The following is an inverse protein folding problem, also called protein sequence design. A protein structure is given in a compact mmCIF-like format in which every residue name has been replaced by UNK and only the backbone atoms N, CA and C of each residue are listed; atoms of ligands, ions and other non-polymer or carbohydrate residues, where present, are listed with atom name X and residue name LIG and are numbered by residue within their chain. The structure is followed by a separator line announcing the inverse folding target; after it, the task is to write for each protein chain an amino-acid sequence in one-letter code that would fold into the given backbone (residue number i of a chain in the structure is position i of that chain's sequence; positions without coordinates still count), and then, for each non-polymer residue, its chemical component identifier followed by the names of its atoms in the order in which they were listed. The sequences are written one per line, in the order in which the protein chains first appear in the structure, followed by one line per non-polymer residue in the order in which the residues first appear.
data_IF_452927199860
#
_entry.id   IF_452927199860
#
_cell.length_a   1.000
_cell.length_b   1.000
_cell.length_c   1.000
_cell.angle_alpha   90.00
_cell.angle_beta   90.00
_cell.angle_gamma   90.00
#
_symmetry.space_group_name_H-M   'P 1'
#
loop_
_entity.id
_entity.type
_entity.pdbx_description
1 polymer ?
#
# COMPACT_ATOMS: atom_id res chain seq x y z
N UNK A 1 -5.91 -2.97 8.12
CA UNK A 1 -4.97 -1.62 7.68
C UNK A 1 -5.95 -0.65 8.21
N UNK A 2 -7.00 -0.41 7.40
CA UNK A 2 -7.93 0.85 7.93
C UNK A 2 -7.93 0.88 9.29
N UNK A 3 -8.38 0.47 9.94
CA UNK A 3 -8.99 0.29 11.49
C UNK A 3 -7.61 0.95 12.08
N UNK A 4 -6.37 0.55 11.79
CA UNK A 4 -4.78 0.87 12.64
C UNK A 4 -4.42 2.13 12.20
N UNK A 5 -4.12 3.04 11.19
CA UNK A 5 -3.86 4.16 11.30
C UNK A 5 -4.13 5.44 11.64
N UNK A 6 -5.20 5.16 13.05
CA UNK A 6 -6.18 5.70 13.72
C UNK A 6 -5.39 6.07 14.97
N UNK A 7 -4.16 6.77 14.93
CA UNK A 7 -3.34 7.53 16.48
C UNK A 7 -3.20 8.61 16.47
N UNK A 8 -4.38 8.86 17.95
CA UNK A 8 -4.15 10.65 18.02
C UNK A 8 -3.02 11.38 18.72
N UNK A 9 -2.22 12.17 17.52
CA UNK A 9 -1.30 12.91 17.96
C UNK A 9 -1.83 14.23 18.44
N UNK A 10 -1.69 15.13 19.65
CA UNK A 10 -2.56 16.03 19.60
C UNK A 10 -2.07 17.54 18.77
N UNK A 11 -2.97 17.69 17.60
CA UNK A 11 -3.05 18.67 16.83
C UNK A 11 -3.15 20.39 17.61
N UNK A 12 -1.94 20.99 17.74
CA UNK A 12 -2.18 22.25 18.40
C UNK A 12 -2.11 23.23 17.17
N UNK A 13 -3.28 24.23 17.22
CA UNK A 13 -2.95 24.99 16.11
C UNK A 13 -2.20 26.15 16.70
N UNK A 14 -2.08 27.30 15.37
CA UNK A 14 -2.40 28.44 14.77
C UNK A 14 -1.14 28.99 13.75
N UNK A 15 -1.64 29.50 12.47
CA UNK A 15 -1.45 30.38 11.81
C UNK A 15 -2.18 30.36 10.67
N UNK A 16 -3.23 31.63 10.83
CA UNK A 16 -3.64 32.14 8.94
C UNK A 16 -2.41 32.53 8.16
N UNK A 17 -2.00 32.68 6.83
CA UNK A 17 -2.20 33.56 5.99
C UNK A 17 -2.96 32.90 4.55
N UNK A 18 -3.45 33.99 4.23
CA UNK A 18 -3.92 34.15 2.72
C UNK A 18 -2.77 34.20 1.60
N UNK A 19 -2.99 33.22 0.68
CA UNK A 19 -2.33 33.06 -0.36
C UNK A 19 -2.71 32.18 -1.91
N UNK A 20 -3.30 32.85 -2.89
CA UNK A 20 -3.42 31.73 -3.94
C UNK A 20 -3.19 30.82 -4.69
N UNK A 21 -3.20 30.09 -5.39
CA UNK A 21 -2.91 29.18 -6.82
C UNK A 21 -1.39 28.22 -6.79
N UNK A 22 -1.50 27.21 -6.57
CA UNK A 22 -1.55 26.13 -7.21
C UNK A 22 -2.18 24.46 -7.24
N UNK A 23 -2.47 24.11 -8.28
CA UNK A 23 -2.50 22.74 -8.47
C UNK A 23 -1.39 22.40 -8.14
N UNK A 24 -1.34 22.16 -6.65
CA UNK A 24 0.11 21.15 -6.73
C UNK A 24 -0.34 19.79 -7.34
N UNK A 25 0.50 19.39 -8.06
CA UNK A 25 0.85 18.42 -9.34
C UNK A 25 0.15 16.96 -8.64
N UNK A 26 -0.52 16.71 -7.81
CA UNK A 26 -1.12 15.23 -7.21
C UNK A 26 -0.18 14.29 -7.71
N UNK A 27 0.88 13.40 -6.76
CA UNK A 27 1.20 12.46 -7.20
C UNK A 27 0.32 11.37 -7.76
N UNK A 28 0.84 10.77 -9.20
CA UNK A 28 0.03 10.08 -9.90
C UNK A 28 1.08 8.57 -9.92
N UNK A 29 0.65 7.52 -10.57
CA UNK A 29 1.53 6.58 -11.02
C UNK A 29 1.04 5.96 -12.20
N UNK A 30 2.49 5.76 -13.19
CA UNK A 30 2.29 5.11 -14.26
C UNK A 30 1.52 4.51 -14.51
N UNK A 31 0.48 4.52 -15.67
CA UNK A 31 -0.54 4.08 -16.30
C UNK A 31 0.13 2.22 -16.44
N UNK A 32 0.96 2.08 -16.60
CA UNK A 32 1.86 1.13 -16.56
C UNK A 32 2.75 0.81 -15.96
N UNK A 33 3.54 -0.66 -15.78
CA UNK A 33 2.64 -2.02 -15.82
C UNK A 33 1.40 -2.13 -14.91
N UNK A 34 0.48 -2.79 -15.95
CA UNK A 34 -1.20 -2.94 -15.22
C UNK A 34 -0.68 -4.41 -14.34
N UNK A 35 -1.61 -4.66 -13.21
CA UNK A 35 -1.77 -6.02 -12.73
C UNK A 35 -1.32 -7.33 -13.46
N UNK A 36 -2.05 -6.87 -14.58
CA UNK A 36 -2.01 -8.49 -14.95
C UNK A 36 -0.52 -8.15 -16.00
N UNK A 37 -0.21 -7.43 -16.63
CA UNK A 37 1.24 -7.16 -16.61
C UNK A 37 2.31 -7.58 -16.08
N UNK A 38 1.90 -7.43 -14.68
CA UNK A 38 3.05 -7.95 -13.62
C UNK A 38 3.23 -9.23 -13.48
N UNK A 39 1.57 -10.06 -13.45
CA UNK A 39 1.52 -11.17 -13.38
C UNK A 39 1.68 -12.44 -14.55
N UNK A 40 2.16 -11.59 -15.58
CA UNK A 40 2.53 -12.61 -16.72
C UNK A 40 4.01 -12.21 -16.70
N UNK A 41 4.34 -11.00 -16.19
CA UNK A 41 6.10 -10.99 -16.07
C UNK A 41 6.79 -12.34 -15.03
N UNK A 42 5.89 -12.18 -13.95
CA UNK A 42 6.38 -12.89 -12.72
C UNK A 42 6.02 -14.42 -13.43
N UNK A 43 5.13 -14.61 -14.31
CA UNK A 43 4.90 -16.45 -14.44
C UNK A 43 5.63 -16.48 -15.58
N UNK A 44 6.08 -15.69 -16.67
CA UNK A 44 7.35 -15.98 -17.65
C UNK A 44 8.54 -16.01 -17.26
N UNK A 45 9.17 -15.17 -16.20
CA UNK A 45 10.08 -15.36 -14.73
C UNK A 45 10.77 -17.01 -14.17
N UNK A 46 9.17 -16.60 -13.71
CA UNK A 46 8.78 -18.40 -13.17
C UNK A 46 9.12 -19.61 -13.82
N UNK A 47 8.84 -19.78 -15.04
CA UNK A 47 8.42 -20.64 -15.89
C UNK A 47 9.94 -21.29 -16.23
N UNK A 48 10.45 -20.13 -16.92
CA UNK A 48 11.92 -20.16 -17.36
C UNK A 48 12.47 -20.83 -16.28
N UNK A 49 12.39 -20.20 -15.17
CA UNK A 49 13.65 -21.45 -14.35
C UNK A 49 12.57 -22.53 -13.66
N UNK A 50 11.63 -23.28 -13.59
CA UNK A 50 11.14 -24.48 -13.24
C UNK A 50 10.66 -24.13 -12.15
N UNK A 51 10.14 -22.79 -11.63
CA UNK A 51 10.55 -22.54 -9.89
C UNK A 51 9.14 -22.59 -9.31
N UNK A 52 7.78 -22.79 -10.41
CA UNK A 52 6.64 -23.02 -10.09
C UNK A 52 6.49 -24.14 -8.79
N UNK A 53 7.45 -25.26 -8.45
CA UNK A 53 7.72 -26.66 -7.76
C UNK A 53 7.51 -25.55 -6.24
N UNK A 54 8.52 -24.21 -6.42
CA UNK A 54 8.79 -23.55 -5.34
C UNK A 54 7.42 -22.55 -4.51
N UNK A 55 6.59 -22.34 -5.63
CA UNK A 55 5.65 -21.36 -5.83
C UNK A 55 4.25 -22.18 -5.07
N UNK A 56 3.86 -22.52 -4.05
CA UNK A 56 2.88 -22.48 -3.07
C UNK A 56 2.65 -22.04 -2.55
N UNK A 57 1.04 -21.24 -2.56
CA UNK A 57 0.67 -20.60 -1.44
C UNK A 57 1.15 -20.08 -0.34
N UNK A 58 1.59 -21.12 0.62
CA UNK A 58 2.11 -21.09 1.69
C UNK A 58 3.30 -20.22 1.68
N UNK A 59 4.39 -20.49 0.82
CA UNK A 59 5.87 -20.20 0.37
C UNK A 59 5.58 -19.00 0.39
N UNK A 60 4.85 -18.51 -0.66
CA UNK A 60 4.32 -17.10 -1.48
C UNK A 60 4.04 -16.34 -0.08
N UNK A 61 3.44 -16.59 0.59
CA UNK A 61 2.44 -16.16 1.74
C UNK A 61 3.89 -15.24 2.48
N UNK A 62 4.87 -16.71 2.81
CA UNK A 62 5.94 -16.76 3.84
C UNK A 62 7.34 -15.70 2.96
N UNK A 63 7.35 -15.89 2.22
CA UNK A 63 8.08 -14.69 1.53
C UNK A 63 7.84 -13.75 1.56
N UNK A 64 6.62 -13.60 0.79
CA UNK A 64 5.60 -11.36 0.94
C UNK A 64 5.53 -10.98 2.46
N UNK A 65 5.85 -11.82 3.44
CA UNK A 65 6.35 -11.35 4.89
C UNK A 65 7.67 -10.92 5.11
N UNK A 66 8.39 -11.96 4.58
CA UNK A 66 9.79 -11.83 4.59
C UNK A 66 10.37 -10.24 4.36
N UNK A 67 9.41 -9.88 2.74
CA UNK A 67 9.26 -8.20 2.43
C UNK A 67 8.77 -7.40 2.73
N UNK A 68 7.57 -7.74 3.45
CA UNK A 68 7.25 -6.88 4.45
C UNK A 68 7.95 -6.25 5.71
N UNK A 69 8.82 -7.20 6.04
CA UNK A 69 9.50 -7.01 6.75
C UNK A 69 11.17 -6.12 6.25
N UNK A 70 11.87 -6.27 5.28
CA UNK A 70 12.64 -5.71 5.16
C UNK A 70 12.15 -3.91 4.75
N UNK A 71 10.71 -3.71 4.21
CA UNK A 71 10.23 -2.76 4.27
C UNK A 71 10.46 -1.87 5.70
N UNK A 72 9.60 -2.69 6.57
CA UNK A 72 9.59 -2.61 7.92
C UNK A 72 10.84 -1.65 8.78
N UNK A 73 12.77 -2.53 8.04
CA UNK A 73 13.62 -2.06 8.49
C UNK A 73 14.21 -1.04 8.16
N UNK A 74 13.44 -0.69 7.24
CA UNK A 74 13.68 1.03 6.52
C UNK A 74 13.15 2.01 7.26
N UNK A 75 11.61 1.76 8.03
CA UNK A 75 11.38 2.66 9.00
C UNK A 75 11.79 2.67 10.30
N UNK A 76 12.11 1.72 11.04
CA UNK A 76 12.43 1.02 12.07
C UNK A 76 12.71 2.11 13.16
N UNK A 77 14.03 2.78 12.78
CA UNK A 77 14.59 3.85 13.32
C UNK A 77 14.68 5.39 13.05
N UNK A 78 13.75 5.16 12.45
CA UNK A 78 13.39 6.57 11.78
C UNK A 78 12.63 7.09 12.58
N UNK A 79 12.21 8.62 13.37
CA UNK A 79 11.53 8.93 13.66
C UNK A 79 10.26 9.50 13.43
N UNK A 80 9.07 10.58 12.91
CA UNK A 80 8.09 10.69 12.30
C UNK A 80 9.08 10.88 11.12
N UNK A 81 8.41 10.29 9.92
CA UNK A 81 8.50 10.17 8.52
C UNK A 81 7.77 11.14 7.95
N UNK A 82 7.90 12.18 7.07
CA UNK A 82 7.05 13.46 6.46
C UNK A 82 6.39 12.61 5.07
N UNK A 83 5.41 13.34 4.94
CA UNK A 83 5.23 12.70 3.44
C UNK A 83 5.90 13.09 2.22
N UNK A 84 6.37 12.20 1.42
CA UNK A 84 7.39 12.71 0.07
C UNK A 84 9.01 12.49 0.17
N UNK A 85 9.16 12.15 1.67
CA UNK A 85 10.02 11.55 2.54
C UNK A 85 11.62 12.58 2.12
N UNK A 86 11.37 13.88 2.51
CA UNK A 86 11.79 14.38 1.71
C UNK A 86 13.41 14.55 2.47
N UNK A 87 13.59 14.25 3.92
CA UNK A 87 15.25 13.78 4.40
C UNK A 87 15.89 12.47 4.20
N UNK A 88 15.29 11.70 2.96
CA UNK A 88 15.71 10.44 2.58
C UNK A 88 16.82 10.55 1.63
N UNK A 89 17.82 9.86 1.63
CA UNK A 89 18.54 10.65 -0.08
C UNK A 89 18.22 9.29 -0.96
N UNK A 90 18.47 9.77 -2.20
CA UNK A 90 17.96 8.74 -3.32
C UNK A 90 18.43 7.15 -3.15
N UNK A 91 19.33 6.80 -2.27
CA UNK A 91 19.07 5.31 -1.92
C UNK A 91 18.46 4.74 -1.27
N UNK A 92 17.96 5.58 -0.45
CA UNK A 92 16.91 4.95 0.49
C UNK A 92 15.70 5.14 -0.35
N UNK A 93 15.40 5.91 -0.92
CA UNK A 93 14.05 5.62 -1.73
C UNK A 93 13.92 4.70 -3.01
N UNK A 94 15.26 5.07 -3.35
CA UNK A 94 15.43 3.28 -4.69
C UNK A 94 15.26 1.96 -3.81
N UNK A 95 16.04 1.95 -2.48
CA UNK A 95 15.69 0.77 -1.53
C UNK A 95 14.44 0.94 -0.98
N UNK A 96 14.00 1.79 -0.77
CA UNK A 96 12.10 1.64 -0.60
C UNK A 96 11.59 1.19 -1.91
N UNK A 97 11.49 2.03 -2.79
CA UNK A 97 10.96 1.37 -4.16
C UNK A 97 11.20 -0.21 -4.68
N UNK A 98 12.41 -0.89 -4.23
CA UNK A 98 12.43 -2.43 -4.19
C UNK A 98 11.57 -2.88 -3.75
N UNK A 99 11.79 -2.34 -2.14
CA UNK A 99 10.83 -3.52 -1.29
C UNK A 99 9.24 -3.33 -0.97
N UNK A 100 9.10 -1.97 -1.89
CA UNK A 100 7.21 -2.03 -1.97
C UNK A 100 7.16 -3.23 -3.10
N UNK A 101 8.38 -3.12 -4.02
CA UNK A 101 7.71 -3.75 -5.32
C UNK A 101 8.08 -5.48 -5.07
N UNK A 102 8.89 -5.62 -4.36
CA UNK A 102 8.74 -7.15 -3.90
C UNK A 102 7.53 -7.82 -2.90
N UNK A 103 7.15 -6.65 -2.01
CA UNK A 103 5.45 -6.93 -1.54
C UNK A 103 4.74 -7.20 -2.48
N UNK A 104 5.04 -6.30 -3.23
CA UNK A 104 3.58 -6.26 -4.35
C UNK A 104 3.56 -7.50 -5.46
N UNK A 105 5.09 -8.08 -5.66
CA UNK A 105 4.89 -8.87 -7.10
C UNK A 105 4.93 -10.21 -5.76
N UNK A 106 4.87 -10.38 -4.69
CA UNK A 106 4.60 -11.71 -4.38
C UNK A 106 2.76 -11.78 -4.18
N UNK A 107 2.23 -10.71 -3.75
CA UNK A 107 1.15 -10.98 -3.31
C UNK A 107 0.04 -11.15 -4.62
N UNK A 108 0.62 -10.13 -6.07
CA UNK A 108 0.14 -10.74 -7.64
C UNK A 108 0.49 -12.19 -7.62
N UNK A 109 1.26 -12.70 -7.21
CA UNK A 109 1.13 -14.20 -7.91
C UNK A 109 0.69 -14.91 -6.61
N UNK A 110 0.52 -14.56 -4.98
CA UNK A 110 -0.19 -15.73 -4.38
C UNK A 110 -1.55 -15.57 -4.75
N UNK A 111 -2.11 -14.14 -5.16
CA UNK A 111 -3.22 -14.00 -5.97
C UNK A 111 -3.31 -14.97 -6.70
N UNK A 112 -2.40 -14.98 -8.40
CA UNK A 112 -2.64 -16.04 -9.36
C UNK A 112 -2.95 -17.96 -8.62
N UNK A 113 -1.89 -18.07 -7.79
CA UNK A 113 -2.02 -19.25 -7.52
C UNK A 113 -3.28 -19.89 -6.37
N UNK A 114 -3.76 -18.73 -6.10
CA UNK A 114 -4.74 -19.15 -5.54
C UNK A 114 -6.01 -18.65 -6.45
N UNK A 115 -6.26 -18.14 -7.72
CA UNK A 115 -7.20 -18.12 -8.34
C UNK A 115 -7.75 -17.08 -7.99
N UNK A 116 -7.42 -15.88 -7.71
CA UNK A 116 -8.01 -14.79 -7.34
C UNK A 116 -7.61 -13.51 -8.15
N UNK A 117 -8.99 -13.27 -8.94
CA UNK A 117 -8.87 -11.54 -9.73
C UNK A 117 -8.60 -10.60 -8.86
N UNK A 118 -7.25 -10.69 -8.37
CA UNK A 118 -7.15 -9.40 -7.47
C UNK A 118 -7.87 -7.91 -7.86
N UNK A 119 -7.60 -7.95 -8.63
CA UNK A 119 -8.28 -6.27 -9.66
C UNK A 119 -9.78 -6.43 -9.19
N UNK A 120 -10.31 -6.98 -9.40
CA UNK A 120 -11.93 -7.25 -9.03
C UNK A 120 -11.98 -7.41 -7.67
N UNK A 121 -11.23 -8.38 -7.36
CA UNK A 121 -11.60 -8.10 -5.60
C UNK A 121 -11.23 -6.88 -4.77
N UNK A 122 -10.54 -6.04 -5.43
CA UNK A 122 -10.32 -4.72 -4.61
C UNK A 122 -11.20 -3.92 -4.87
N UNK A 123 -12.01 -4.01 -6.02
CA UNK A 123 -12.99 -3.40 -6.77
C UNK A 123 -13.99 -3.74 -6.02
N UNK A 124 -15.05 -4.92 -5.64
CA UNK A 124 -15.57 -5.49 -4.25
C UNK A 124 -15.02 -4.70 -3.04
N UNK A 125 -14.11 -5.11 -2.70
CA UNK A 125 -13.18 -4.61 -1.15
C UNK A 125 -14.00 -3.27 -1.22
N UNK A 126 -13.70 -2.29 -1.76
CA UNK A 126 -13.66 -0.93 -1.97
C UNK A 126 -15.35 -0.78 -1.87
N UNK A 127 -16.06 -1.10 -2.78
CA UNK A 127 -17.34 -0.58 -1.88
C UNK A 127 -18.15 -1.43 -1.36
N UNK A 128 -17.33 -2.52 0.04
CA UNK A 128 -17.76 -2.70 1.10
C UNK A 128 -16.74 -1.30 1.82
N UNK A 129 -15.71 -0.93 1.87
CA UNK A 129 -15.41 -0.01 2.63
C UNK A 129 -16.20 1.27 2.42
N UNK A 130 -16.71 1.68 1.48
CA UNK A 130 -17.23 2.77 1.44
C UNK A 130 -18.04 2.89 1.84
N UNK A 131 -19.15 1.90 2.03
CA UNK A 131 -20.91 1.43 3.12
C UNK A 131 -20.26 1.18 4.08
N UNK A 132 -18.61 0.14 5.05
CA UNK A 132 -18.57 0.51 6.47
C UNK A 132 -18.05 2.05 6.77
N UNK A 133 -17.64 2.62 6.09
CA UNK A 133 -17.13 4.06 6.48
C UNK A 133 -17.98 5.36 5.57
N UNK A 134 -18.74 5.68 5.93
CA UNK A 134 -19.69 6.73 4.88
C UNK A 134 -19.19 7.89 5.42
N UNK A 135 -18.81 8.72 4.17
CA UNK A 135 -17.86 9.78 4.16
C UNK A 135 -18.82 11.23 5.36
N UNK A 136 -20.45 11.04 5.27
CA UNK A 136 -20.89 11.82 5.95
C UNK A 136 -20.51 11.66 7.72
N UNK A 137 -20.21 10.68 7.74
CA UNK A 137 -20.04 10.05 9.49
C UNK A 137 -18.02 9.95 9.85
N UNK A 138 -17.51 10.04 8.78
CA UNK A 138 -15.80 9.86 8.98
C UNK A 138 -15.21 11.30 8.39
N UNK A 139 -16.24 12.36 8.05
CA UNK A 139 -15.15 13.13 7.03
C UNK A 139 -14.24 13.92 8.68
N UNK A 140 -12.67 13.80 8.52
CA UNK A 140 -12.08 14.18 9.34
C UNK A 140 -12.09 13.68 10.91
N UNK A 141 -12.73 12.31 11.03
CA UNK A 141 -12.35 11.65 11.81
C UNK A 141 -11.99 10.20 11.84
N UNK A 142 -10.61 10.00 12.77
CA UNK A 142 -10.60 8.37 12.81
C UNK A 142 -11.17 7.66 13.54
N UNK A 143 -12.33 8.09 14.02
CA UNK A 143 -12.95 6.77 15.02
C UNK A 143 -13.33 5.54 14.29
N UNK A 144 -13.41 4.61 15.01
CA UNK A 144 -13.90 2.79 14.82
C UNK A 144 -15.37 3.43 14.15
N UNK A 145 -15.88 2.65 13.10
CA UNK A 145 -17.11 2.29 13.00
C UNK A 145 -18.17 2.17 14.09
N UNK A 146 -17.89 1.30 15.31
CA UNK A 146 -18.71 0.97 16.42
C UNK A 146 -18.96 2.60 17.05
N UNK A 147 -17.92 3.34 16.52
CA UNK A 147 -18.46 4.61 17.69
C UNK A 147 -19.22 5.68 16.51
N UNK A 148 -19.67 5.76 15.50
CA UNK A 148 -20.37 6.47 14.59
C UNK A 148 -22.20 6.21 15.38
N UNK A 149 -22.47 6.19 16.55
CA UNK A 149 -23.86 6.33 17.45
C UNK A 149 -24.82 7.41 16.24
N UNK A 150 -25.74 7.08 15.91
CA UNK A 150 -27.17 7.73 15.14
C UNK A 150 -27.49 8.84 16.48
#
# INVERSE_FOLDING_TARGET
LMEAICDNGPVNGTASHAGTSGEENRFTFSPEPSVEDIRRMQAEFTDERDWNKFHQPRNLLLAMVGEVGEVSELFQWKGEVAEGLPDWSDSEREQLAHELSDVFIYLVELAEKCRVDLPQAVLRKMALNRLKYPASKVHGSAKKYTEYKD
#
